data_IF_704383918890
#
_entry.id   IF_704383918890
#
_cell.length_a   1.000
_cell.length_b   1.000
_cell.length_c   1.000
_cell.angle_alpha   90.00
_cell.angle_beta   90.00
_cell.angle_gamma   90.00
#
_symmetry.space_group_name_H-M   'P 1'
#
loop_
_entity.id
_entity.type
_entity.pdbx_description
1 polymer ?
#
# COMPACT_ATOMS: atom_id res chain seq x y z
N UNK A 1 11.45 15.73 -21.51
CA UNK A 1 11.49 15.13 -20.29
C UNK A 1 12.83 16.03 -19.54
N UNK A 2 12.99 16.61 -18.64
CA UNK A 2 14.25 17.23 -18.18
C UNK A 2 14.21 16.91 -16.85
N UNK A 3 16.02 17.91 -16.47
CA UNK A 3 16.77 16.82 -15.10
C UNK A 3 15.60 17.00 -14.05
N UNK A 4 14.86 18.08 -13.72
CA UNK A 4 14.05 18.60 -13.03
C UNK A 4 12.91 17.68 -12.55
N UNK A 5 12.32 17.09 -13.59
CA UNK A 5 11.25 16.69 -13.40
C UNK A 5 11.77 15.02 -12.97
N UNK A 6 12.65 14.52 -13.51
CA UNK A 6 13.81 13.72 -12.96
C UNK A 6 13.70 13.06 -11.76
N UNK A 7 14.50 14.42 -11.30
CA UNK A 7 14.88 14.49 -9.77
C UNK A 7 13.63 14.42 -9.04
N UNK A 8 12.44 15.22 -9.21
CA UNK A 8 11.46 15.19 -8.46
C UNK A 8 10.60 13.75 -8.43
N UNK A 9 10.81 13.21 -9.34
CA UNK A 9 10.41 11.71 -9.04
C UNK A 9 11.08 10.37 -8.50
N UNK A 10 11.91 10.98 -8.39
CA UNK A 10 13.27 10.56 -7.83
C UNK A 10 12.87 10.96 -6.19
N UNK A 11 12.60 11.82 -5.77
CA UNK A 11 12.26 11.96 -4.57
C UNK A 11 11.41 11.67 -4.30
N UNK A 12 10.25 11.72 -4.45
CA UNK A 12 8.83 11.11 -4.22
C UNK A 12 8.81 9.72 -3.69
N UNK A 13 9.63 8.65 -5.07
CA UNK A 13 9.83 7.56 -4.45
C UNK A 13 10.54 7.11 -3.58
N UNK A 14 11.67 7.70 -2.77
CA UNK A 14 12.55 8.12 -1.76
C UNK A 14 11.60 8.10 -0.67
N UNK A 15 10.87 9.23 -0.74
CA UNK A 15 9.90 9.75 0.34
C UNK A 15 9.37 8.61 0.76
N UNK A 16 8.79 7.66 -0.30
CA UNK A 16 7.79 7.13 -0.07
C UNK A 16 8.45 5.82 0.42
N UNK A 17 9.60 5.27 -0.07
CA UNK A 17 10.16 3.88 0.64
C UNK A 17 10.57 4.29 1.71
N UNK A 18 11.25 5.64 2.19
CA UNK A 18 11.33 6.12 4.07
C UNK A 18 9.99 5.95 4.73
N UNK A 19 9.19 5.57 4.19
CA UNK A 19 7.77 6.42 4.77
C UNK A 19 7.61 4.59 4.96
N UNK A 20 7.81 3.65 4.11
CA UNK A 20 7.26 2.31 4.45
C UNK A 20 8.49 1.58 5.20
N UNK A 21 9.96 1.94 5.36
CA UNK A 21 10.65 1.42 5.73
C UNK A 21 10.28 2.27 7.19
N UNK A 22 10.03 3.07 7.90
CA UNK A 22 9.43 3.84 8.72
C UNK A 22 8.36 3.03 9.77
N UNK A 23 7.58 2.76 9.02
CA UNK A 23 6.30 1.85 9.36
C UNK A 23 6.89 0.58 9.95
N UNK A 24 7.59 -0.19 9.30
CA UNK A 24 8.18 -1.02 9.77
C UNK A 24 9.48 -1.02 11.52
N UNK A 25 10.03 -0.45 11.15
CA UNK A 25 10.93 -0.56 11.87
C UNK A 25 10.30 0.41 13.70
N UNK A 26 9.45 0.97 13.34
CA UNK A 26 8.18 1.55 14.40
C UNK A 26 7.33 0.53 14.83
N UNK A 27 7.15 -0.35 14.20
CA UNK A 27 5.86 -1.23 14.47
C UNK A 27 6.21 -2.82 14.77
N UNK A 28 6.57 -3.19 16.18
CA UNK A 28 7.12 -4.27 16.33
C UNK A 28 6.51 -5.65 16.07
N UNK A 29 7.35 -6.44 15.38
CA UNK A 29 6.33 -7.54 14.55
C UNK A 29 6.20 -7.20 12.75
N UNK A 30 6.21 -6.44 12.18
CA UNK A 30 5.96 -6.07 11.02
C UNK A 30 7.23 -6.27 10.78
N UNK A 31 7.28 -7.62 9.29
CA UNK A 31 8.28 -7.94 8.69
C UNK A 31 8.25 -7.24 7.24
N UNK A 32 7.41 -7.09 6.11
CA UNK A 32 7.67 -5.92 4.84
C UNK A 32 6.26 -5.58 5.01
N UNK A 33 6.68 -4.35 4.42
CA UNK A 33 5.45 -3.43 3.68
C UNK A 33 5.62 -2.91 2.20
N UNK A 34 4.56 -3.18 1.77
CA UNK A 34 4.30 -3.03 0.24
C UNK A 34 3.32 -2.05 -0.57
N UNK A 35 3.34 -1.16 -1.37
CA UNK A 35 2.34 -0.71 -1.70
C UNK A 35 2.34 -0.89 -3.10
N UNK A 36 1.03 -1.67 -3.33
CA UNK A 36 1.06 -1.76 -4.88
C UNK A 36 -0.43 -0.74 -5.18
N UNK A 37 -0.86 -1.30 -6.79
CA UNK A 37 -1.79 -0.79 -7.66
C UNK A 37 -3.06 -1.56 -7.63
N UNK A 38 -3.66 -0.96 -7.48
CA UNK A 38 -5.59 -1.47 -8.11
C UNK A 38 -4.84 -2.94 -8.99
N UNK A 39 -3.99 -2.39 -9.99
CA UNK A 39 -3.88 -3.72 -10.83
C UNK A 39 -2.84 -4.67 -10.42
N UNK A 40 -2.59 -4.57 -9.43
CA UNK A 40 -1.95 -5.63 -8.34
C UNK A 40 0.38 -5.61 -9.13
N UNK A 41 0.51 -4.27 -9.14
CA UNK A 41 1.63 -4.08 -9.23
C UNK A 41 2.20 -3.61 -8.34
N UNK A 42 3.76 -4.00 -8.41
CA UNK A 42 4.13 -3.14 -6.70
C UNK A 42 4.62 -2.04 -7.03
N UNK A 43 4.25 -0.64 -6.45
CA UNK A 43 4.95 0.63 -6.80
C UNK A 43 6.23 0.42 -5.66
N UNK A 44 5.92 0.12 -4.32
CA UNK A 44 6.99 0.27 -3.48
C UNK A 44 7.15 -0.76 -2.07
N UNK A 45 8.34 -1.06 -1.73
CA UNK A 45 8.13 -2.26 -0.68
C UNK A 45 9.58 -1.60 0.08
N UNK A 46 9.69 -2.61 1.24
CA UNK A 46 10.64 -2.61 2.14
C UNK A 46 12.06 -3.09 1.61
N UNK A 47 12.84 -2.67 1.54
CA UNK A 47 14.71 -3.23 1.25
C UNK A 47 14.66 -4.59 1.49
N UNK A 48 14.33 -5.29 2.62
CA UNK A 48 14.90 -6.60 3.59
C UNK A 48 13.82 -7.48 1.86
N UNK A 49 13.00 -7.07 1.45
CA UNK A 49 11.69 -7.89 0.46
C UNK A 49 12.11 -7.98 -1.25
N UNK A 50 12.71 -8.96 -1.48
CA UNK A 50 13.41 -8.95 -2.95
C UNK A 50 12.51 -9.01 -3.59
N UNK A 51 12.77 -8.56 -4.84
CA UNK A 51 11.67 -8.17 -6.31
C UNK A 51 10.76 -9.79 -6.32
N UNK A 52 11.74 -10.40 -6.54
CA UNK A 52 10.40 -11.67 -7.34
C UNK A 52 9.34 -11.83 -5.59
N UNK A 53 9.81 -12.00 -4.69
CA UNK A 53 8.88 -12.13 -3.46
C UNK A 53 8.11 -10.52 -3.21
N UNK A 54 8.46 -9.12 -3.94
CA UNK A 54 7.54 -8.42 -3.88
C UNK A 54 6.53 -8.86 -4.89
N UNK A 55 6.98 -9.00 -5.93
CA UNK A 55 5.63 -9.54 -7.12
C UNK A 55 4.73 -10.25 -6.50
N UNK A 56 5.07 -11.72 -5.90
CA UNK A 56 4.58 -12.65 -5.20
C UNK A 56 3.51 -11.85 -4.46
N UNK A 57 4.00 -10.76 -3.39
CA UNK A 57 3.12 -10.52 -2.21
C UNK A 57 2.01 -9.48 -3.22
N UNK A 58 2.42 -8.66 -4.04
CA UNK A 58 1.42 -7.87 -4.78
C UNK A 58 0.43 -8.80 -5.20
N UNK A 59 0.81 -9.87 -6.15
CA UNK A 59 -0.57 -10.64 -6.90
C UNK A 59 -1.13 -11.49 -5.52
N UNK A 60 -0.87 -11.46 -4.30
CA UNK A 60 -1.34 -12.08 -3.39
C UNK A 60 -2.98 -11.05 -2.41
N UNK A 61 -1.90 -9.83 -2.37
CA UNK A 61 -2.49 -8.93 -1.83
C UNK A 61 -3.82 -8.31 -3.02
N UNK A 62 -3.60 -8.24 -4.00
CA UNK A 62 -4.62 -7.99 -4.91
C UNK A 62 -5.70 -8.86 -5.43
N UNK A 63 -5.27 -10.10 -5.15
CA UNK A 63 -6.70 -11.15 -5.70
C UNK A 63 -7.46 -11.40 -4.32
N UNK A 64 -6.62 -10.82 -2.74
CA UNK A 64 -7.47 -11.04 -1.56
C UNK A 64 -8.19 -9.44 -2.02
N UNK A 65 -7.50 -8.42 -2.61
CA UNK A 65 -8.65 -7.40 -2.43
C UNK A 65 -9.55 -7.48 -3.45
N UNK A 66 -9.13 -8.28 -4.43
CA UNK A 66 -10.67 -8.26 -5.44
C UNK A 66 -11.75 -9.46 -4.74
N UNK A 67 -10.93 -10.25 -4.31
CA UNK A 67 -12.36 -11.26 -3.24
C UNK A 67 -12.70 -10.61 -2.44
N UNK A 68 -12.38 -9.52 -2.02
CA UNK A 68 -12.78 -8.37 -0.59
C UNK A 68 -14.23 -7.65 -1.88
N UNK A 69 -13.74 -7.24 -2.26
CA UNK A 69 -14.45 -6.52 -3.17
C UNK A 69 -15.67 -7.23 -4.05
N UNK A 70 -15.39 -8.29 -4.50
CA UNK A 70 -16.65 -8.87 -4.77
C UNK A 70 -17.63 -9.91 -3.43
N UNK A 71 -16.97 -9.77 -2.45
CA UNK A 71 -18.25 -10.16 -0.93
C UNK A 71 -18.70 -8.92 -0.72
N UNK A 72 -17.89 -7.77 -0.79
CA UNK A 72 -19.00 -6.29 -0.81
C UNK A 72 -20.04 -5.79 -1.57
N UNK A 73 -19.78 -6.20 -2.82
CA UNK A 73 -20.62 -6.44 -3.92
C UNK A 73 -21.73 -7.33 -4.05
N UNK A 74 -21.50 -8.03 -3.26
CA UNK A 74 -22.48 -8.96 -2.94
C UNK A 74 -23.46 -8.95 -1.79
N UNK A 75 -22.43 -8.97 -0.54
CA UNK A 75 -23.44 -8.90 0.80
C UNK A 75 -23.14 -7.58 1.29
N UNK A 76 -22.43 -6.62 1.16
CA UNK A 76 -22.13 -5.60 1.76
C UNK A 76 -22.86 -4.54 1.37
N UNK A 77 -22.55 -3.07 2.33
CA UNK A 77 -23.53 -1.57 1.88
C UNK A 77 -22.78 -0.63 1.25
N UNK A 78 -21.92 -0.86 0.91
CA UNK A 78 -20.80 0.25 0.53
C UNK A 78 -20.02 -1.01 -1.29
N UNK A 79 -19.69 -0.18 -1.71
CA UNK A 79 -18.66 -0.49 -2.89
C UNK A 79 -17.63 -0.54 -2.50
N UNK A 80 -16.72 -0.60 -1.41
CA UNK A 80 -15.81 -0.48 -1.25
C UNK A 80 -15.30 -1.99 -1.11
N UNK A 81 -13.47 -1.60 -0.65
CA UNK A 81 -12.97 -3.37 -0.78
C UNK A 81 -12.87 -3.36 0.63
N UNK A 82 -12.52 -2.28 1.53
CA UNK A 82 -12.39 -2.12 3.18
C UNK A 82 -11.11 -2.64 3.15
N UNK A 83 -10.66 -3.41 4.37
CA UNK A 83 -9.88 -3.98 4.97
C UNK A 83 -9.81 -5.37 4.56
N UNK A 84 -8.66 -6.12 5.05
CA UNK A 84 -8.35 -7.49 4.27
C UNK A 84 -7.08 -8.21 5.64
N UNK A 85 -7.95 -8.78 6.05
CA UNK A 85 -6.77 -9.77 7.06
C UNK A 85 -6.66 -11.21 6.92
N UNK A 86 -5.65 -11.49 6.59
CA UNK A 86 -5.47 -13.10 6.95
C UNK A 86 -4.60 -13.69 7.79
N UNK A 87 -5.30 -14.87 8.35
CA UNK A 87 -3.84 -15.44 8.97
C UNK A 87 -3.58 -16.60 8.49
N UNK A 88 -2.00 -16.66 8.68
CA UNK A 88 -1.64 -17.85 8.28
C UNK A 88 -0.63 -18.60 9.53
N UNK A 89 -0.37 -20.12 9.50
CA UNK A 89 0.89 -20.05 10.34
C UNK A 89 2.02 -19.04 10.44
N UNK A 90 2.44 -18.90 11.30
CA UNK A 90 3.30 -17.71 11.45
C UNK A 90 3.41 -16.38 11.00
N UNK A 91 2.38 -15.59 10.71
CA UNK A 91 1.78 -14.66 10.70
C UNK A 91 0.39 -13.90 10.13
N UNK A 92 0.50 -12.85 9.49
CA UNK A 92 -0.50 -12.18 9.32
C UNK A 92 -0.45 -11.06 8.41
N UNK A 93 -1.51 -11.28 7.18
CA UNK A 93 -1.32 -10.12 5.96
C UNK A 93 -2.19 -8.92 6.47
N UNK A 94 -2.17 -7.81 6.13
CA UNK A 94 -3.24 -6.75 6.33
C UNK A 94 -3.19 -6.27 5.20
N UNK A 95 -4.20 -5.83 4.44
CA UNK A 95 -3.98 -4.93 3.46
C UNK A 95 -5.15 -3.85 3.59
N UNK A 96 -5.02 -2.59 3.19
CA UNK A 96 -5.78 -1.57 3.28
C UNK A 96 -5.88 -0.67 2.15
N UNK A 97 -6.50 -0.04 1.55
CA UNK A 97 -6.78 1.09 1.00
C UNK A 97 -5.76 2.07 0.88
N UNK A 98 -5.50 2.60 0.33
CA UNK A 98 -3.75 3.61 -0.06
C UNK A 98 -4.31 4.90 -0.68
N UNK A 99 -5.36 5.60 -0.76
CA UNK A 99 -5.54 6.35 -1.82
C UNK A 99 -6.44 5.79 -3.32
N UNK A 100 -6.68 6.57 -3.84
CA UNK A 100 -7.20 5.99 -4.89
C UNK A 100 -6.09 4.83 -5.83
N UNK A 101 -6.68 3.84 -6.17
CA UNK A 101 -6.10 3.24 -7.36
C UNK A 101 -4.55 2.55 -6.31
N UNK A 102 -4.51 2.16 -5.08
CA UNK A 102 -3.29 1.93 -4.54
C UNK A 102 -4.02 1.09 -3.49
N UNK A 103 -3.31 0.08 -2.71
CA UNK A 103 -3.02 -0.49 -2.17
C UNK A 103 -1.89 -0.73 -1.06
N UNK A 104 -2.11 -0.56 0.36
CA UNK A 104 -0.91 -0.99 1.40
C UNK A 104 -1.18 -2.13 2.05
N UNK A 105 0.04 -3.02 2.37
CA UNK A 105 -0.21 -4.49 2.31
C UNK A 105 1.19 -4.67 3.45
N UNK A 106 1.19 -5.34 4.92
CA UNK A 106 1.53 -5.34 5.81
C UNK A 106 1.70 -7.03 6.41
N UNK A 107 2.69 -7.69 6.21
CA UNK A 107 3.24 -8.76 6.58
C UNK A 107 4.10 -8.52 8.07
N UNK A 108 3.15 -9.14 8.78
CA UNK A 108 3.68 -9.26 10.47
C UNK A 108 3.55 -10.90 10.70
N UNK A 109 4.40 -10.74 11.92
CA UNK A 109 4.50 -12.04 12.70
C UNK A 109 3.19 -12.83 13.25
N UNK A 110 2.75 -13.63 13.77
CA UNK A 110 1.79 -13.94 14.72
C UNK A 110 1.31 -13.42 16.07
N UNK A 111 2.64 -12.88 16.18
CA UNK A 111 2.45 -12.19 17.84
C UNK A 111 2.71 -10.59 17.41
N UNK A 112 2.31 -10.25 16.60
CA UNK A 112 2.45 -8.74 16.41
C UNK A 112 1.42 -8.08 16.83
N UNK A 113 1.21 -7.50 17.79
CA UNK A 113 -0.14 -6.27 18.06
C UNK A 113 -1.02 -6.16 16.70
N UNK A 114 -1.75 -6.59 16.06
CA UNK A 114 -2.74 -6.25 15.29
C UNK A 114 -2.83 -4.99 14.94
N UNK A 115 -3.65 -4.67 16.47
CA UNK A 115 -4.58 -3.34 16.70
C UNK A 115 -3.13 -2.44 16.20
N UNK A 116 -2.00 -2.40 16.63
CA UNK A 116 -1.22 -1.30 16.56
C UNK A 116 -0.63 -1.40 15.09
N UNK A 117 -0.16 -2.67 14.68
CA UNK A 117 -0.30 -2.59 13.29
C UNK A 117 -1.10 -1.82 12.29
N UNK A 118 -2.36 -1.92 12.36
CA UNK A 118 -3.52 -1.24 11.77
C UNK A 118 -3.67 0.18 11.87
N UNK A 119 -3.45 0.56 13.02
CA UNK A 119 -3.30 1.72 13.81
C UNK A 119 -2.26 2.90 12.84
N UNK A 120 -1.27 2.26 12.89
CA UNK A 120 0.26 2.58 12.03
C UNK A 120 -0.24 3.02 10.45
N UNK A 121 -0.92 1.87 10.25
CA UNK A 121 -0.92 1.79 8.48
C UNK A 121 -1.92 2.67 8.13
N UNK A 122 -3.03 2.94 9.27
CA UNK A 122 -3.94 4.41 8.91
C UNK A 122 -2.92 5.83 9.01
N UNK A 123 -2.56 5.77 9.87
CA UNK A 123 -1.76 6.54 9.80
C UNK A 123 -0.89 6.76 8.51
N UNK A 124 -0.02 6.07 8.00
CA UNK A 124 0.53 5.81 7.01
C UNK A 124 0.24 6.17 5.72
N UNK A 125 -0.91 5.63 5.50
CA UNK A 125 -2.08 5.93 3.94
C UNK A 125 -2.70 7.16 4.09
N UNK A 126 -2.48 7.74 5.06
CA UNK A 126 -2.94 9.49 5.07
C UNK A 126 -1.62 10.05 4.66
N UNK A 127 -0.69 9.69 5.32
CA UNK A 127 0.80 10.53 4.47
C UNK A 127 0.81 9.81 3.29
N UNK A 128 0.37 8.98 2.65
CA UNK A 128 0.96 8.43 1.43
C UNK A 128 0.08 8.74 0.12
N UNK A 129 -0.81 9.15 1.10
CA UNK A 129 -2.24 9.50 0.18
C UNK A 129 -1.90 10.74 -0.41
N UNK A 130 -0.52 11.74 -0.14
CA UNK A 130 -0.43 13.07 -0.71
C UNK A 130 0.34 12.56 -1.84
N UNK A 131 0.95 11.39 -1.79
CA UNK A 131 2.38 10.95 -2.97
C UNK A 131 1.38 9.96 -4.26
N UNK A 132 0.33 9.58 -3.66
CA UNK A 132 -0.10 9.14 -5.16
C UNK A 132 -1.36 9.29 -5.53
N UNK A 133 -2.02 10.59 -4.49
CA UNK A 133 -3.15 10.85 -5.74
C UNK A 133 -2.95 12.50 -6.08
N UNK A 134 -1.63 12.71 -5.89
CA UNK A 134 -1.19 14.17 -6.67
C UNK A 134 -1.32 13.63 -8.00
N UNK A 135 -2.03 14.27 -8.61
CA UNK A 135 -1.82 13.77 -10.26
C UNK A 135 -1.66 15.02 -10.74
N UNK A 136 -1.54 14.64 -10.84
CA UNK A 136 -1.37 15.02 -11.50
C UNK A 136 -2.55 15.93 -12.01
N UNK A 137 -3.06 15.26 -11.69
CA UNK A 137 -3.73 16.05 -12.80
C UNK A 137 -3.60 17.23 -12.63
N UNK A 138 -3.43 17.38 -12.19
CA UNK A 138 -3.10 18.18 -12.80
C UNK A 138 -3.24 18.73 -13.69
N UNK A 139 -3.02 18.44 -14.00
CA UNK A 139 -2.77 18.32 -14.64
C UNK A 139 -3.61 18.60 -15.72
N UNK A 140 -4.47 18.33 -15.58
CA UNK A 140 -5.29 18.44 -16.03
C UNK A 140 -5.72 19.83 -16.09
N UNK A 141 -5.67 20.09 -15.08
CA UNK A 141 -5.21 21.25 -15.29
C UNK A 141 -5.85 21.68 -16.66
N UNK A 142 -5.45 21.66 -16.31
CA UNK A 142 -5.18 22.40 -17.06
C UNK A 142 -5.89 22.25 -17.40
N UNK A 143 -6.27 21.54 -17.51
CA UNK A 143 -6.93 21.86 -18.46
C UNK A 143 -7.45 22.82 -18.73
N UNK A 144 -7.63 22.90 -18.40
CA UNK A 144 -8.16 23.72 -19.14
C UNK A 144 -8.47 24.52 -19.39
N UNK A 145 -8.08 24.51 -19.67
CA UNK A 145 -7.99 25.48 -20.04
C UNK A 145 -8.72 25.75 -20.37
#
# INVERSE_FOLDING_TARGET
>A
MNATESMTTRGSEHDLEWLLENLKDRTPGVRHVLVLSKDGLRLCFTSDLDVDRADQLSALASGIQSLALSASAEFGTDLGSGQSMVEFPGGVLLIVPAGEGAHLAVVAVDEADVGLVGHNMSELVEQIGGHLTSPPRRRTVDRAS
#
